data_IF_117531644063
#
_entry.id   IF_117531644063
#
_cell.length_a   1.000
_cell.length_b   1.000
_cell.length_c   1.000
_cell.angle_alpha   90.00
_cell.angle_beta   90.00
_cell.angle_gamma   90.00
#
_symmetry.space_group_name_H-M   'P 1'
#
loop_
_entity.id
_entity.type
_entity.pdbx_description
1 polymer ?
#
# COMPACT_ATOMS: atom_id res chain seq x y z
N UNK A 1 -58.55 41.51 -43.73
CA UNK A 1 -56.61 41.30 -43.69
C UNK A 1 -56.80 40.37 -42.46
N UNK A 2 -55.92 39.39 -43.09
CA UNK A 2 -55.58 38.02 -41.40
C UNK A 2 -54.83 38.79 -40.42
N UNK A 3 -55.45 38.17 -39.28
CA UNK A 3 -54.90 38.06 -37.73
C UNK A 3 -53.91 36.88 -37.62
N UNK A 4 -53.35 36.86 -38.02
CA UNK A 4 -52.28 35.28 -38.14
C UNK A 4 -51.43 35.20 -36.22
N UNK A 5 -52.69 34.25 -35.81
CA UNK A 5 -52.04 33.73 -34.42
C UNK A 5 -50.82 32.68 -34.42
N UNK A 6 -49.76 33.39 -33.95
CA UNK A 6 -48.27 32.36 -33.98
C UNK A 6 -48.88 31.54 -32.59
N UNK A 7 -49.61 30.24 -32.62
CA UNK A 7 -48.85 29.24 -31.10
C UNK A 7 -47.94 28.89 -31.62
N UNK A 8 -46.96 29.01 -30.43
CA UNK A 8 -45.43 28.56 -30.09
C UNK A 8 -45.36 26.70 -29.10
N UNK A 9 -45.57 26.30 -30.14
CA UNK A 9 -45.59 24.69 -29.15
C UNK A 9 -43.87 24.60 -28.21
N UNK A 10 -44.48 24.89 -26.61
CA UNK A 10 -43.21 24.41 -26.47
C UNK A 10 -43.09 22.93 -25.68
N UNK A 11 -42.00 22.23 -26.73
CA UNK A 11 -41.48 20.70 -26.60
C UNK A 11 -41.18 20.75 -25.56
N UNK A 12 -41.03 19.69 -24.66
CA UNK A 12 -40.57 19.61 -22.94
C UNK A 12 -39.68 18.28 -23.88
N UNK A 13 -38.48 18.31 -24.29
CA UNK A 13 -37.46 17.45 -24.15
C UNK A 13 -36.72 16.87 -22.86
N UNK A 14 -37.48 15.25 -22.35
CA UNK A 14 -37.46 14.15 -21.98
C UNK A 14 -36.57 14.01 -22.11
N UNK A 15 -35.25 14.59 -21.16
CA UNK A 15 -33.71 13.80 -21.48
C UNK A 15 -33.82 12.09 -20.82
N UNK A 16 -34.09 11.42 -21.76
CA UNK A 16 -34.01 10.34 -21.61
C UNK A 16 -32.48 9.42 -21.15
N UNK A 17 -32.50 9.84 -19.47
CA UNK A 17 -31.56 9.05 -18.64
C UNK A 17 -31.22 7.61 -19.29
N UNK A 18 -29.86 7.36 -20.41
CA UNK A 18 -29.36 6.06 -20.64
C UNK A 18 -29.29 5.69 -18.93
N UNK A 19 -30.08 4.82 -18.72
CA UNK A 19 -29.12 3.87 -17.52
C UNK A 19 -28.56 3.04 -18.13
N UNK A 20 -26.92 3.22 -18.00
CA UNK A 20 -25.83 2.27 -18.29
C UNK A 20 -26.01 1.42 -17.33
N UNK A 21 -26.24 0.27 -17.42
CA UNK A 21 -26.24 -1.06 -16.69
C UNK A 21 -24.66 -1.16 -16.29
N UNK A 22 -24.60 -0.42 -15.21
CA UNK A 22 -22.76 -0.66 -14.16
C UNK A 22 -22.57 -2.43 -14.50
N UNK A 23 -21.62 -2.81 -15.14
CA UNK A 23 -20.89 -4.04 -15.19
C UNK A 23 -20.83 -4.55 -13.75
N UNK A 24 -21.12 -5.89 -13.44
CA UNK A 24 -21.99 -6.67 -12.56
C UNK A 24 -20.36 -6.99 -11.79
N UNK A 25 -20.34 -6.50 -10.23
CA UNK A 25 -18.94 -7.13 -9.63
C UNK A 25 -18.32 -8.69 -10.05
N UNK A 26 -17.25 -8.69 -10.05
CA UNK A 26 -16.62 -10.16 -10.28
C UNK A 26 -17.03 -10.70 -8.75
N UNK A 27 -16.59 -12.00 -8.91
CA UNK A 27 -16.52 -12.55 -7.36
C UNK A 27 -15.57 -13.09 -7.27
N UNK A 28 -15.03 -13.58 -6.21
CA UNK A 28 -13.38 -14.03 -5.67
C UNK A 28 -14.09 -15.51 -5.11
N UNK A 29 -14.06 -16.39 -5.91
CA UNK A 29 -13.70 -17.95 -5.42
C UNK A 29 -13.01 -18.58 -4.50
N UNK A 30 -11.57 -18.14 -4.36
CA UNK A 30 -11.17 -17.53 -3.16
C UNK A 30 -9.97 -16.49 -2.63
N UNK A 31 -9.61 -16.22 -2.00
CA UNK A 31 -8.43 -14.67 -1.34
C UNK A 31 -7.76 -15.05 -0.41
N UNK A 32 -6.80 -15.25 -0.51
CA UNK A 32 -5.93 -16.19 0.97
C UNK A 32 -4.73 -14.80 1.07
N UNK A 33 -3.91 -15.23 2.01
CA UNK A 33 -2.38 -14.95 2.31
C UNK A 33 -2.29 -16.19 2.58
N UNK A 34 -0.75 -16.16 1.37
CA UNK A 34 -0.15 -17.12 1.16
C UNK A 34 1.66 -16.91 1.30
N UNK A 35 2.68 -18.03 1.90
CA UNK A 35 4.04 -17.35 2.03
C UNK A 35 5.08 -18.12 0.21
N UNK A 36 4.07 -18.35 -0.41
CA UNK A 36 4.25 -18.45 -1.76
C UNK A 36 3.21 -19.44 -2.75
N UNK A 37 3.60 -18.65 -4.09
CA UNK A 37 2.36 -19.11 -4.94
C UNK A 37 3.23 -19.84 -6.46
N UNK A 38 2.88 -20.91 -6.16
CA UNK A 38 3.56 -21.85 -7.41
C UNK A 38 2.40 -22.52 -8.53
N UNK A 39 3.05 -22.47 -9.67
CA UNK A 39 2.08 -23.03 -10.63
C UNK A 39 0.70 -22.21 -10.69
N UNK A 40 0.85 -21.13 -10.07
CA UNK A 40 -0.52 -20.06 -10.13
C UNK A 40 -1.43 -20.94 -9.12
N UNK A 41 -1.20 -21.52 -7.98
CA UNK A 41 -1.82 -21.83 -6.84
C UNK A 41 -1.09 -21.21 -5.52
N UNK A 42 -1.92 -21.06 -4.40
CA UNK A 42 -1.13 -20.85 -3.34
C UNK A 42 -0.68 -22.02 -2.52
N UNK A 43 0.81 -22.45 -2.23
CA UNK A 43 1.59 -23.31 -1.62
C UNK A 43 0.70 -23.42 -0.12
N UNK A 44 0.17 -22.55 0.39
CA UNK A 44 -0.49 -22.69 1.89
C UNK A 44 -1.65 -21.42 2.10
N UNK A 45 -2.10 -21.65 2.86
CA UNK A 45 -2.99 -20.40 3.67
C UNK A 45 -2.35 -19.77 5.08
N UNK A 46 -2.52 -18.86 5.41
CA UNK A 46 -1.88 -18.30 6.15
C UNK A 46 -2.49 -17.21 6.87
N UNK A 47 -3.21 -17.26 8.55
CA UNK A 47 -3.38 -16.20 9.36
C UNK A 47 -2.21 -15.37 10.19
N UNK A 48 -1.05 -15.90 10.21
CA UNK A 48 -0.16 -15.44 11.02
C UNK A 48 1.14 -16.08 10.21
N UNK A 49 2.13 -15.14 9.99
CA UNK A 49 3.77 -15.46 9.81
C UNK A 49 4.41 -15.09 10.80
N UNK A 50 5.74 -15.46 10.64
CA UNK A 50 6.97 -15.19 11.57
C UNK A 50 7.38 -13.59 11.12
N UNK A 51 7.81 -13.16 11.94
CA UNK A 51 8.67 -11.71 11.46
C UNK A 51 10.11 -11.90 10.13
N UNK A 52 10.80 -13.06 10.49
CA UNK A 52 11.36 -13.43 9.68
C UNK A 52 11.00 -14.08 8.07
N UNK A 53 9.72 -13.82 7.81
CA UNK A 53 9.31 -14.02 6.64
C UNK A 53 9.79 -12.92 5.20
N UNK A 54 10.41 -13.21 4.79
CA UNK A 54 10.82 -12.24 3.58
C UNK A 54 10.17 -11.95 2.79
N UNK A 55 8.74 -12.34 2.13
CA UNK A 55 7.66 -12.26 1.27
C UNK A 55 6.60 -12.96 1.24
N UNK A 56 5.31 -11.73 1.26
CA UNK A 56 4.12 -12.07 1.59
C UNK A 56 3.10 -12.09 0.40
N UNK A 57 2.55 -13.30 0.08
CA UNK A 57 2.13 -13.25 -1.14
C UNK A 57 0.44 -12.54 -0.70
N UNK A 58 -0.59 -12.22 -1.18
CA UNK A 58 -1.95 -12.09 -1.38
C UNK A 58 -2.44 -12.80 -2.69
N UNK A 59 -3.20 -13.47 -2.78
CA UNK A 59 -3.49 -14.44 -4.18
C UNK A 59 -5.42 -14.27 -4.09
N UNK A 60 -5.64 -14.41 -5.37
CA UNK A 60 -7.07 -14.40 -5.88
C UNK A 60 -7.39 -15.19 -7.06
N UNK A 61 -8.15 -15.99 -7.03
CA UNK A 61 -8.89 -16.37 -7.90
C UNK A 61 -10.24 -15.62 -8.25
N UNK A 62 -10.78 -15.49 -9.40
CA UNK A 62 -11.27 -14.39 -9.82
C UNK A 62 -12.61 -15.32 -10.63
N UNK A 63 -13.50 -15.36 -10.37
CA UNK A 63 -14.97 -15.44 -11.44
C UNK A 63 -15.36 -13.96 -11.93
N UNK A 64 -16.30 -14.30 -13.07
CA UNK A 64 -16.87 -13.68 -13.87
C UNK A 64 -16.26 -11.61 -13.81
N UNK A 65 -15.17 -11.67 -14.21
CA UNK A 65 -13.98 -10.77 -14.04
C UNK A 65 -13.56 -9.86 -15.13
N UNK A 66 -13.71 -11.21 -16.95
CA UNK A 66 -13.19 -10.25 -18.24
C UNK A 66 -13.20 -8.98 -18.44
N UNK A 67 -12.06 -8.61 -18.86
CA UNK A 67 -11.84 -7.44 -19.31
C UNK A 67 -11.72 -6.30 -18.04
N UNK A 68 -12.14 -6.79 -16.84
CA UNK A 68 -12.28 -6.01 -15.44
C UNK A 68 -11.12 -5.61 -15.00
N UNK A 69 -10.79 -4.78 -13.96
CA UNK A 69 -9.50 -4.56 -13.53
C UNK A 69 -9.91 -4.85 -11.70
N UNK A 70 -8.96 -5.55 -10.91
CA UNK A 70 -9.15 -5.84 -9.53
C UNK A 70 -7.46 -5.10 -9.06
N UNK A 71 -8.03 -4.69 -7.91
CA UNK A 71 -7.21 -3.42 -6.93
C UNK A 71 -6.68 -4.39 -5.74
N UNK A 72 -5.55 -4.84 -5.43
CA UNK A 72 -4.99 -5.13 -4.18
C UNK A 72 -4.48 -3.95 -3.30
N UNK A 73 -5.73 -3.71 -1.86
CA UNK A 73 -4.76 -2.05 -1.18
C UNK A 73 -4.31 -2.94 -0.11
N UNK A 74 -3.26 -2.48 0.21
CA UNK A 74 -2.34 -3.23 1.08
C UNK A 74 -2.35 -1.90 1.94
N UNK A 75 -2.00 -2.29 3.36
CA UNK A 75 -1.62 -1.44 4.35
C UNK A 75 -1.57 -2.44 5.71
N UNK A 76 -0.72 -1.69 6.46
CA UNK A 76 0.51 -2.02 7.68
C UNK A 76 -0.38 -1.23 8.48
N UNK A 77 -0.97 -2.32 9.73
CA UNK A 77 -1.14 -1.27 10.66
C UNK A 77 -2.46 -0.72 10.83
N UNK A 78 -3.22 -0.82 9.65
CA UNK A 78 -4.37 0.03 9.33
C UNK A 78 -3.62 1.31 8.31
N UNK A 79 -2.79 1.36 8.37
CA UNK A 79 -2.27 2.89 7.24
C UNK A 79 -2.30 2.56 5.67
N UNK A 80 -2.42 2.76 4.58
CA UNK A 80 -2.41 2.55 3.54
C UNK A 80 -1.15 2.40 2.99
N UNK A 81 -0.51 1.33 2.79
CA UNK A 81 1.08 0.86 2.31
C UNK A 81 0.93 1.25 0.52
N UNK A 82 -0.25 0.06 -0.16
CA UNK A 82 0.20 0.61 -1.75
C UNK A 82 -0.77 0.21 -2.29
N UNK A 83 -1.62 0.58 -3.63
CA UNK A 83 -2.46 -0.20 -4.06
C UNK A 83 -2.04 -0.74 -5.24
N UNK A 84 -2.52 -2.13 -5.93
CA UNK A 84 -1.49 -2.65 -6.59
C UNK A 84 -2.86 -2.81 -7.84
N UNK A 85 -2.69 -2.83 -9.20
CA UNK A 85 -3.96 -3.10 -9.91
C UNK A 85 -3.38 -4.56 -10.62
N UNK A 86 -4.15 -5.19 -11.03
CA UNK A 86 -4.22 -6.74 -11.77
C UNK A 86 -5.42 -6.53 -12.59
N UNK A 87 -4.96 -6.82 -13.72
CA UNK A 87 -5.68 -6.50 -15.17
C UNK A 87 -6.21 -8.25 -14.92
N UNK A 88 -7.66 -7.96 -15.40
CA UNK A 88 -7.98 -9.50 -15.52
C UNK A 88 -8.63 -10.12 -16.70
N UNK A 89 -7.98 -10.98 -17.43
CA UNK A 89 -7.97 -11.35 -18.81
C UNK A 89 -9.12 -12.59 -19.26
N UNK A 90 -9.68 -12.83 -18.28
CA UNK A 90 -10.72 -13.79 -18.62
C UNK A 90 -11.67 -14.33 -17.45
N UNK A 91 -13.24 -14.59 -17.98
CA UNK A 91 -14.15 -15.15 -16.46
C UNK A 91 -13.48 -16.20 -15.42
N UNK A 92 -12.33 -16.34 -15.76
CA UNK A 92 -11.58 -17.34 -14.86
C UNK A 92 -10.37 -16.95 -15.04
N UNK A 93 -9.64 -16.50 -13.41
CA UNK A 93 -8.60 -15.52 -13.42
C UNK A 93 -8.20 -15.98 -11.99
N UNK A 94 -6.26 -16.04 -12.31
CA UNK A 94 -6.01 -16.14 -11.26
C UNK A 94 -4.89 -14.79 -10.84
N UNK A 95 -4.88 -14.53 -10.18
CA UNK A 95 -3.57 -13.44 -9.90
C UNK A 95 -3.65 -13.04 -8.22
N UNK A 96 -1.94 -12.32 -8.24
CA UNK A 96 -1.99 -12.36 -7.07
C UNK A 96 -0.85 -10.81 -6.84
N UNK A 97 -0.37 -9.74 -5.80
CA UNK A 97 0.35 -9.39 -5.44
C UNK A 97 1.09 -9.59 -4.40
N UNK A 98 2.16 -9.31 -4.04
CA UNK A 98 3.37 -9.47 -2.88
C UNK A 98 4.04 -8.44 -2.53
N UNK A 99 4.41 -8.86 -0.93
CA UNK A 99 5.37 -7.69 -0.43
C UNK A 99 6.56 -8.56 -0.18
N UNK A 100 7.72 -7.72 -0.22
CA UNK A 100 8.96 -7.53 0.80
C UNK A 100 9.01 -7.21 1.77
N UNK A 101 9.40 -8.17 2.62
CA UNK A 101 8.94 -7.46 4.33
C UNK A 101 10.37 -6.97 4.77
N UNK A 102 11.45 -7.76 4.24
CA UNK A 102 12.55 -7.53 4.32
C UNK A 102 13.27 -5.91 4.80
N UNK A 103 13.57 -5.73 5.66
CA UNK A 103 14.32 -3.91 5.44
C UNK A 103 13.20 -3.66 5.83
N UNK A 104 11.95 -3.63 6.47
CA UNK A 104 10.79 -3.27 5.90
C UNK A 104 10.19 -2.43 7.77
N UNK A 105 11.59 -3.36 8.54
CA UNK A 105 11.74 -3.02 10.09
C UNK A 105 10.12 -3.31 10.73
N UNK A 106 9.53 -4.75 10.25
CA UNK A 106 8.74 -5.30 10.79
C UNK A 106 9.01 -6.15 12.27
N UNK A 107 8.34 -6.38 13.43
CA UNK A 107 7.85 -6.57 14.59
C UNK A 107 6.58 -7.55 15.09
N UNK A 108 6.33 -8.06 15.48
CA UNK A 108 5.66 -9.13 16.09
C UNK A 108 4.47 -7.97 16.56
N UNK A 109 3.39 -8.58 16.35
CA UNK A 109 2.00 -7.91 16.56
C UNK A 109 1.43 -6.98 15.46
N UNK A 110 2.57 -6.62 14.13
CA UNK A 110 2.21 -6.04 12.92
C UNK A 110 1.74 -6.67 12.11
N UNK A 111 -0.04 -6.04 11.69
CA UNK A 111 -0.65 -6.79 10.99
C UNK A 111 -0.62 -6.37 9.62
N UNK A 112 -0.14 -6.98 8.85
CA UNK A 112 -0.88 -6.66 7.39
C UNK A 112 -2.35 -7.12 6.47
N UNK A 113 -2.90 -5.91 6.42
CA UNK A 113 -3.98 -6.25 5.50
C UNK A 113 -4.12 -5.79 4.29
N UNK A 114 -5.01 -6.82 3.64
CA UNK A 114 -5.18 -6.82 2.01
C UNK A 114 -7.02 -6.31 2.07
N UNK A 115 -7.14 -4.97 1.36
CA UNK A 115 -8.59 -5.11 0.99
C UNK A 115 -8.64 -4.98 -0.19
N UNK A 116 -9.97 -5.87 -1.55
CA UNK A 116 -10.08 -6.00 -2.41
C UNK A 116 -11.57 -5.67 -2.60
N UNK A 117 -10.90 -4.87 -4.52
CA UNK A 117 -11.83 -4.03 -4.69
C UNK A 117 -11.88 -4.03 -6.13
N UNK A 118 -13.31 -3.89 -6.84
CA UNK A 118 -12.77 -3.56 -8.39
C UNK A 118 -13.54 -1.88 -8.76
N UNK A 119 -13.95 -1.97 -9.90
CA UNK A 119 -15.27 -0.70 -10.79
C UNK A 119 -15.62 -0.08 -9.39
N UNK A 120 -15.59 1.25 -9.02
CA UNK A 120 -16.30 1.61 -8.40
C UNK A 120 -17.73 1.54 -7.73
N UNK A 121 -17.82 0.92 -6.45
CA UNK A 121 -18.74 0.14 -5.72
C UNK A 121 -18.60 -1.06 -5.67
N UNK A 122 -17.50 -1.83 -5.86
CA UNK A 122 -17.24 -3.22 -5.97
C UNK A 122 -16.62 -3.29 -5.21
N UNK A 123 -17.00 -3.43 -3.71
CA UNK A 123 -16.03 -3.83 -2.25
C UNK A 123 -15.97 -5.72 -2.34
N UNK A 124 -15.45 -6.23 -2.70
CA UNK A 124 -15.00 -7.49 -2.97
C UNK A 124 -14.79 -8.32 -1.44
N UNK A 125 -14.17 -8.06 -0.97
CA UNK A 125 -13.84 -8.24 1.17
C UNK A 125 -12.17 -7.55 1.60
N UNK A 126 -11.84 -8.00 2.53
CA UNK A 126 -10.86 -7.85 3.72
C UNK A 126 -10.38 -8.39 4.22
N UNK A 127 -9.08 -9.16 4.02
CA UNK A 127 -8.22 -9.89 5.11
C UNK A 127 -6.97 -9.13 5.66
N UNK A 128 -6.50 -9.76 6.31
CA UNK A 128 -5.62 -9.47 7.49
C UNK A 128 -4.47 -10.64 7.85
N UNK A 129 -3.44 -10.75 7.95
CA UNK A 129 -2.87 -11.55 8.73
C UNK A 129 -1.80 -10.79 9.54
N UNK A 130 -1.61 -11.28 10.76
CA UNK A 130 -0.38 -10.81 11.75
C UNK A 130 0.86 -11.72 11.69
N UNK A 131 1.86 -10.67 12.18
CA UNK A 131 3.43 -10.92 12.62
C UNK A 131 3.34 -11.79 13.64
N UNK A 132 4.42 -12.91 13.96
CA UNK A 132 4.16 -13.48 15.10
C UNK A 132 6.12 -13.38 15.26
N UNK A 133 6.18 -13.54 16.60
CA UNK A 133 7.72 -14.33 16.69
C UNK A 133 8.34 -15.10 16.34
N UNK A 134 10.00 -15.10 15.79
CA UNK A 134 10.78 -15.89 14.68
C UNK A 134 10.50 -17.30 15.90
N UNK A 135 9.79 -18.40 15.84
CA UNK A 135 9.56 -20.03 16.11
C UNK A 135 8.82 -20.20 16.87
N UNK A 136 7.28 -19.40 16.47
CA UNK A 136 6.07 -19.70 16.70
C UNK A 136 5.19 -19.28 15.35
N UNK A 137 5.52 -20.88 14.27
CA UNK A 137 4.81 -20.91 13.35
C UNK A 137 3.19 -21.80 13.80
N UNK A 138 2.06 -21.01 12.77
CA UNK A 138 1.03 -21.61 13.27
C UNK A 138 0.79 -22.91 12.66
N UNK A 139 0.69 -23.90 13.51
CA UNK A 139 0.19 -24.62 12.88
C UNK A 139 -1.09 -24.80 12.47
N UNK A 140 -1.37 -25.50 10.90
CA UNK A 140 -3.07 -25.76 10.24
C UNK A 140 -4.02 -25.87 11.02
N UNK A 141 -5.19 -25.61 11.03
CA UNK A 141 -6.32 -25.90 12.22
C UNK A 141 -6.61 -27.15 11.66
N UNK A 142 -6.01 -28.08 12.29
CA UNK A 142 -6.82 -29.57 12.27
C UNK A 142 -7.78 -29.47 12.71
N UNK A 143 -8.97 -29.59 12.02
CA UNK A 143 -10.61 -30.40 12.10
C UNK A 143 -10.63 -31.52 12.73
N UNK A 144 -10.17 -31.61 13.73
CA UNK A 144 -10.96 -32.95 14.45
C UNK A 144 -11.28 -32.89 15.90
N UNK A 145 -12.82 -33.19 16.29
CA UNK A 145 -13.46 -32.94 17.21
C UNK A 145 -13.73 -34.44 17.17
N UNK A 146 -12.99 -34.66 18.94
CA UNK A 146 -13.90 -35.65 20.21
C UNK A 146 -13.02 -36.22 20.85
N UNK A 147 -12.82 -36.56 22.45
CA UNK A 147 -12.14 -37.39 23.12
C UNK A 147 -12.67 -37.57 24.51
N UNK A 148 -13.41 -36.95 25.62
CA UNK A 148 -13.73 -36.97 26.35
C UNK A 148 -12.97 -36.87 27.89
N UNK A 149 -13.27 -36.30 29.31
CA UNK A 149 -12.45 -35.65 30.16
C UNK A 149 -12.48 -36.36 31.55
N UNK A 150 -11.12 -36.66 32.34
CA UNK A 150 -11.28 -36.73 33.40
C UNK A 150 -10.16 -36.23 34.51
N UNK A 151 -10.07 -35.44 35.54
CA UNK A 151 -9.95 -35.99 37.18
C UNK A 151 -8.45 -35.38 37.56
N UNK A 152 -8.79 -33.83 38.03
CA UNK A 152 -8.46 -33.42 39.30
C UNK A 152 -7.21 -33.93 40.10
N UNK A 153 -6.40 -33.15 40.59
CA UNK A 153 -5.96 -32.76 41.75
C UNK A 153 -5.03 -31.52 42.28
N UNK A 154 -4.57 -31.18 43.23
CA UNK A 154 -4.40 -29.35 43.20
C UNK A 154 -3.05 -28.84 43.90
N UNK A 155 -2.62 -27.88 44.10
CA UNK A 155 -1.69 -27.32 44.32
C UNK A 155 -0.96 -27.30 45.78
N UNK A 156 0.67 -26.81 46.22
CA UNK A 156 0.77 -26.13 47.30
C UNK A 156 2.31 -25.44 46.74
N UNK A 157 2.89 -24.69 47.81
CA UNK A 157 2.52 -23.52 47.89
C UNK A 157 3.94 -22.20 48.00
N UNK A 158 3.52 -20.83 48.38
CA UNK A 158 4.47 -19.99 48.20
C UNK A 158 4.41 -19.53 49.69
N UNK A 159 5.91 -19.00 50.74
CA UNK A 159 6.25 -18.49 51.39
C UNK A 159 6.72 -17.21 51.00
N UNK A 160 6.13 -16.01 50.84
CA UNK A 160 6.39 -14.92 51.98
C UNK A 160 7.26 -14.20 52.66
N UNK A 161 7.43 -12.81 52.24
CA UNK A 161 8.19 -11.78 52.71
C UNK A 161 9.63 -11.93 53.13
N UNK A 162 10.22 -11.25 53.11
CA UNK A 162 10.56 -9.57 53.79
C UNK A 162 11.91 -9.07 53.52
N UNK A 163 11.15 -7.70 53.49
CA UNK A 163 12.63 -6.77 54.04
C UNK A 163 13.68 -6.13 52.82
N UNK A 164 13.18 -4.74 52.07
CA UNK A 164 14.59 -3.60 52.18
C UNK A 164 14.88 -3.52 53.68
N UNK A 165 16.14 -2.64 53.31
CA UNK A 165 16.83 -1.68 53.95
C UNK A 165 17.40 -0.87 52.63
N UNK A 166 18.01 0.77 53.15
CA UNK A 166 18.45 1.47 52.48
C UNK A 166 19.29 1.71 52.29
N UNK A 167 20.09 2.20 50.93
CA UNK A 167 21.20 2.95 50.71
C UNK A 167 22.27 2.98 51.14
N UNK A 168 23.43 3.02 50.58
CA UNK A 168 24.60 3.81 50.14
C UNK A 168 25.37 3.91 48.49
N UNK A 169 25.97 4.47 48.02
CA UNK A 169 27.08 5.25 47.13
C UNK A 169 26.85 4.88 45.75
N UNK A 170 26.59 5.77 44.87
CA UNK A 170 27.19 6.54 43.96
C UNK A 170 28.89 5.77 43.12
N UNK A 171 27.48 5.67 41.73
CA UNK A 171 27.45 5.62 40.42
C UNK A 171 26.33 6.38 39.89
N UNK A 172 27.25 7.69 39.21
CA UNK A 172 26.27 8.05 37.87
C UNK A 172 26.26 7.54 36.79
N UNK A 173 25.61 6.15 36.55
CA UNK A 173 24.89 5.34 35.54
C UNK A 173 24.48 6.60 34.90
N UNK A 174 25.61 7.42 33.77
CA UNK A 174 24.64 8.11 32.66
C UNK A 174 24.21 7.08 31.90
N UNK A 175 22.35 7.60 31.77
CA UNK A 175 21.88 7.14 30.66
C UNK A 175 22.49 6.48 29.23
N UNK A 176 22.87 5.47 28.75
CA UNK A 176 23.02 5.28 27.47
C UNK A 176 22.86 6.18 26.27
N UNK A 177 23.40 7.23 26.05
CA UNK A 177 23.44 8.14 24.97
C UNK A 177 22.98 7.30 23.62
N UNK A 178 21.72 7.11 23.28
CA UNK A 178 20.99 6.65 22.45
C UNK A 178 21.16 7.44 21.14
N UNK A 179 22.58 7.50 20.67
CA UNK A 179 23.57 7.85 19.73
C UNK A 179 24.08 7.45 18.91
N UNK A 180 24.82 6.61 18.90
CA UNK A 180 25.75 5.42 18.20
C UNK A 180 24.72 5.53 17.09
N UNK A 181 25.00 4.57 15.64
CA UNK A 181 24.87 4.15 14.48
C UNK A 181 24.07 2.82 14.45
N UNK A 182 23.10 2.65 14.42
CA UNK A 182 22.06 1.25 14.65
C UNK A 182 22.86 0.40 13.09
N UNK A 183 22.84 -0.59 12.96
CA UNK A 183 22.78 -1.50 11.56
C UNK A 183 21.30 -0.84 10.82
N UNK A 184 21.11 0.10 10.08
CA UNK A 184 19.73 0.00 9.10
C UNK A 184 20.24 -0.14 7.89
N UNK A 185 20.59 -0.70 7.29
CA UNK A 185 21.41 -1.24 6.07
C UNK A 185 20.12 -1.62 5.56
N UNK A 186 19.34 -3.08 5.99
CA UNK A 186 18.42 -3.14 5.12
C UNK A 186 17.32 -2.11 4.81
N UNK A 187 17.18 -1.18 5.80
CA UNK A 187 15.86 -0.41 5.94
C UNK A 187 15.98 0.96 4.76
N UNK A 188 17.24 1.10 5.03
CA UNK A 188 17.63 2.11 3.57
C UNK A 188 17.34 1.45 2.23
N UNK A 189 18.37 0.42 2.13
CA UNK A 189 17.89 -0.21 0.69
C UNK A 189 16.36 -0.33 0.56
N UNK A 190 15.18 -1.09 1.12
CA UNK A 190 14.14 -0.90 0.85
C UNK A 190 13.46 0.34 1.04
N UNK A 191 14.30 1.38 1.67
CA UNK A 191 13.07 2.98 1.26
C UNK A 191 13.58 3.61 -0.09
N UNK A 192 15.14 2.99 -0.50
CA UNK A 192 15.44 3.76 -1.72
C UNK A 192 14.44 2.95 -2.78
N UNK A 193 14.72 1.36 -2.71
CA UNK A 193 13.92 0.91 -3.61
C UNK A 193 12.23 1.62 -3.99
N UNK A 194 11.60 1.95 -2.86
CA UNK A 194 10.47 1.85 -2.94
C UNK A 194 9.94 3.56 -3.51
N UNK A 195 11.27 4.31 -2.86
CA UNK A 195 11.30 5.08 -3.66
C UNK A 195 11.83 5.43 -5.20
N UNK A 196 12.54 4.72 -5.25
CA UNK A 196 13.10 4.47 -6.83
C UNK A 196 11.96 4.14 -7.74
N UNK A 197 10.63 3.23 -7.21
CA UNK A 197 9.95 3.35 -8.23
C UNK A 197 8.95 3.73 -7.89
N UNK A 198 8.90 4.98 -6.93
CA UNK A 198 7.93 6.17 -6.79
C UNK A 198 6.42 5.87 -5.75
N UNK A 199 7.05 4.55 -5.53
CA UNK A 199 5.57 4.42 -3.98
C UNK A 199 6.10 5.21 -2.80
N UNK A 200 5.18 6.51 -3.17
CA UNK A 200 5.50 7.15 -1.76
C UNK A 200 4.91 6.86 -0.36
N UNK A 201 4.21 5.88 -0.44
CA UNK A 201 2.86 5.50 0.86
C UNK A 201 3.57 4.66 1.35
N UNK A 202 4.12 3.54 1.05
CA UNK A 202 5.53 2.07 1.04
C UNK A 202 6.17 3.39 1.45
N UNK A 203 7.26 3.66 0.89
CA UNK A 203 8.34 4.97 1.30
C UNK A 203 8.42 5.02 2.82
N UNK A 204 7.02 5.92 2.90
CA UNK A 204 6.50 6.78 4.25
C UNK A 204 6.84 5.91 5.08
N UNK A 205 5.77 5.01 4.45
CA UNK A 205 5.65 4.15 6.07
C UNK A 205 7.05 3.43 6.84
N UNK A 206 7.71 3.17 5.20
CA UNK A 206 9.08 2.39 5.78
C UNK A 206 10.36 3.58 6.43
N UNK A 207 10.35 4.69 6.04
CA UNK A 207 10.62 5.98 6.76
C UNK A 207 10.71 6.28 8.15
N UNK A 208 9.23 6.12 8.46
CA UNK A 208 8.82 6.30 9.76
C UNK A 208 8.86 5.05 10.90
N UNK A 209 8.77 3.83 10.30
CA UNK A 209 9.70 2.82 11.19
C UNK A 209 10.85 2.54 11.25
N UNK A 210 12.45 3.62 10.51
CA UNK A 210 13.16 2.95 10.37
C UNK A 210 13.39 4.32 11.47
N UNK A 211 13.04 5.54 11.96
CA UNK A 211 12.89 6.67 11.92
C UNK A 211 12.95 6.08 13.69
N UNK A 212 11.96 5.19 14.09
CA UNK A 212 12.01 4.85 15.25
C UNK A 212 13.09 3.31 15.83
N UNK A 213 13.96 3.32 15.18
CA UNK A 213 14.91 2.26 15.38
C UNK A 213 16.50 3.22 15.68
N UNK A 214 15.90 4.07 15.16
CA UNK A 214 17.34 5.03 16.08
C UNK A 214 17.54 6.20 16.44
N UNK A 215 18.38 6.51 16.91
CA UNK A 215 18.39 8.10 17.98
C UNK A 215 19.93 8.92 17.33
N UNK A 216 20.66 8.02 16.43
CA UNK A 216 21.74 9.03 15.46
C UNK A 216 21.35 9.87 14.77
N UNK A 217 21.67 11.01 15.42
CA UNK A 217 21.52 12.17 14.18
C UNK A 217 21.51 12.46 12.52
N UNK A 218 22.57 11.97 12.14
CA UNK A 218 23.27 11.32 10.75
C UNK A 218 22.20 10.81 10.27
N UNK A 219 21.53 9.40 10.41
CA UNK A 219 21.04 8.24 10.25
C UNK A 219 19.80 9.09 9.90
N UNK A 220 18.84 10.24 11.13
CA UNK A 220 17.96 10.39 11.61
C UNK A 220 17.83 11.99 9.81
N UNK A 221 18.88 12.68 9.90
CA UNK A 221 19.18 13.47 8.80
C UNK A 221 18.81 13.16 7.73
N UNK A 222 19.42 12.09 7.31
CA UNK A 222 19.51 10.74 6.09
C UNK A 222 17.70 10.50 5.45
N UNK A 223 17.07 9.99 6.49
CA UNK A 223 15.57 9.66 6.85
C UNK A 223 15.07 10.69 6.50
N UNK A 224 14.84 11.82 7.49
CA UNK A 224 14.18 12.96 7.19
C UNK A 224 14.69 13.61 5.63
N UNK A 225 15.77 13.39 4.94
CA UNK A 225 16.06 14.31 4.10
C UNK A 225 14.96 13.19 2.46
N UNK A 226 15.56 12.15 2.88
CA UNK A 226 14.29 11.04 2.25
C UNK A 226 12.95 11.39 2.22
N UNK A 227 12.51 11.92 3.82
CA UNK A 227 10.85 11.93 3.47
C UNK A 227 10.58 13.13 2.91
N UNK A 228 11.17 14.10 2.95
CA UNK A 228 11.08 15.24 2.17
C UNK A 228 10.88 15.37 0.63
N UNK A 229 12.10 14.49 -0.09
CA UNK A 229 11.77 14.00 -1.53
C UNK A 229 10.94 13.65 -1.52
N UNK A 230 10.32 12.79 -0.61
CA UNK A 230 9.27 11.65 -1.24
C UNK A 230 7.95 12.51 -1.09
N UNK A 231 8.06 13.49 -0.18
CA UNK A 231 6.42 14.05 0.37
C UNK A 231 6.48 15.13 -1.30
N UNK A 232 7.61 15.69 -1.57
CA UNK A 232 7.64 16.38 -2.57
C UNK A 232 7.18 16.06 -4.06
N UNK A 233 7.28 14.92 -4.17
CA UNK A 233 6.79 13.94 -5.23
C UNK A 233 5.56 13.22 -5.40
N UNK A 234 5.22 13.01 -3.49
CA UNK A 234 3.89 12.70 -3.59
C UNK A 234 3.11 13.83 -3.90
N UNK A 235 3.09 15.06 -3.38
CA UNK A 235 2.08 16.29 -4.31
C UNK A 235 2.34 16.42 -6.14
N UNK A 236 3.53 16.65 -6.24
CA UNK A 236 3.83 16.43 -8.05
C UNK A 236 2.57 15.15 -8.60
N UNK A 237 2.58 13.53 -8.08
CA UNK A 237 1.84 12.87 -8.38
C UNK A 237 0.34 13.22 -8.20
N UNK A 238 0.02 13.86 -6.90
CA UNK A 238 -1.90 14.85 -6.84
C UNK A 238 -1.80 15.53 -7.41
N UNK A 239 -1.26 16.86 -7.90
CA UNK A 239 -1.02 17.42 -9.21
C UNK A 239 -1.59 16.38 -10.39
N UNK A 240 -0.58 15.79 -11.43
CA UNK A 240 -1.11 14.54 -12.30
C UNK A 240 -2.61 13.97 -11.98
N UNK A 241 -2.78 13.36 -10.83
CA UNK A 241 -3.79 12.90 -10.68
C UNK A 241 -5.16 14.22 -10.50
N UNK A 242 -5.20 14.94 -10.38
CA UNK A 242 -6.19 16.08 -10.23
C UNK A 242 -6.35 16.77 -11.29
N UNK A 243 -5.16 16.23 -12.76
CA UNK A 243 -5.01 16.73 -14.12
C UNK A 243 -4.68 18.46 -14.04
N UNK A 244 -4.06 18.70 -12.89
CA UNK A 244 -3.64 19.85 -13.16
C UNK A 244 -2.21 20.04 -13.64
N UNK A 245 -2.29 19.89 -15.02
CA UNK A 245 -0.74 19.79 -15.69
C UNK A 245 -0.31 20.90 -15.78
N UNK A 246 -0.82 22.20 -15.99
CA UNK A 246 0.11 23.37 -15.82
C UNK A 246 1.15 23.52 -14.67
N UNK A 247 0.70 23.21 -13.00
CA UNK A 247 1.00 23.22 -11.75
C UNK A 247 1.98 21.85 -11.46
N UNK A 248 1.49 20.85 -11.97
CA UNK A 248 2.77 19.64 -11.99
C UNK A 248 4.02 19.93 -13.17
N UNK A 249 4.02 20.63 -14.14
CA UNK A 249 4.81 20.67 -14.86
C UNK A 249 5.60 21.86 -13.68
N UNK A 250 5.02 23.18 -13.32
CA UNK A 250 6.28 24.15 -12.57
C UNK A 250 7.00 23.25 -11.46
N UNK A 251 5.78 21.93 -10.64
CA UNK A 251 6.39 21.79 -9.57
C UNK A 251 7.54 20.78 -10.06
N UNK A 252 7.42 20.08 -11.04
CA UNK A 252 8.79 18.90 -11.37
C UNK A 252 9.84 19.98 -11.94
N UNK A 253 9.46 21.11 -12.92
CA UNK A 253 10.94 21.56 -12.97
C UNK A 253 11.39 22.09 -11.50
N UNK A 254 10.97 23.18 -10.61
CA UNK A 254 11.40 23.20 -9.25
C UNK A 254 12.28 22.07 -8.68
N UNK A 255 11.19 20.78 -8.74
CA UNK A 255 11.69 19.45 -8.29
C UNK A 255 13.14 18.73 -8.81
N UNK A 256 13.39 18.81 -10.54
CA UNK A 256 14.27 18.61 -11.08
C UNK A 256 15.59 19.48 -10.80
N UNK A 257 14.90 20.88 -10.43
CA UNK A 257 16.58 21.80 -9.95
C UNK A 257 16.81 21.25 -8.36
N UNK A 258 15.81 21.04 -7.43
CA UNK A 258 15.83 21.07 -6.06
C UNK A 258 16.19 19.78 -5.36
N UNK A 259 16.15 18.45 -6.49
CA UNK A 259 15.96 17.04 -5.99
C UNK A 259 17.40 16.64 -6.59
N UNK A 260 18.78 16.12 -6.17
CA UNK A 260 20.04 15.95 -6.90
C UNK A 260 19.83 14.46 -7.48
N UNK A 261 20.58 14.38 -8.38
CA UNK A 261 20.32 13.21 -9.31
C UNK A 261 21.12 11.86 -8.77
N UNK A 262 21.29 11.54 -7.08
CA UNK A 262 21.60 10.38 -6.32
C UNK A 262 20.42 10.67 -5.45
N UNK A 263 20.03 11.40 -5.34
CA UNK A 263 18.31 11.29 -4.83
C UNK A 263 17.74 10.05 -5.44
N UNK A 264 17.55 8.53 -4.12
CA UNK A 264 16.86 7.61 -4.65
C UNK A 264 15.15 8.15 -5.59
N UNK A 265 14.85 9.37 -5.14
CA UNK A 265 13.22 9.37 -6.12
C UNK A 265 13.65 10.21 -7.19
N UNK A 266 14.80 10.42 -7.56
CA UNK A 266 15.22 11.30 -8.90
C UNK A 266 14.81 10.00 -10.08
N UNK A 267 14.80 8.89 -10.36
CA UNK A 267 14.32 7.96 -11.23
C UNK A 267 12.74 7.99 -11.58
N UNK A 268 12.15 8.38 -10.46
CA UNK A 268 10.83 8.41 -10.77
C UNK A 268 10.21 9.96 -10.86
N UNK A 269 10.79 11.07 -11.03
CA UNK A 269 10.78 12.14 -11.04
C UNK A 269 11.25 12.17 -12.84
N UNK A 270 12.19 11.56 -13.62
CA UNK A 270 12.49 11.66 -14.62
C UNK A 270 11.16 10.50 -15.80
N UNK A 271 10.97 9.72 -14.70
CA UNK A 271 9.55 9.06 -15.31
C UNK A 271 8.37 9.80 -15.53
N UNK A 272 8.00 10.71 -14.10
CA UNK A 272 6.93 11.83 -14.59
C UNK A 272 7.60 13.33 -15.24
N UNK A 273 8.63 13.18 -15.68
CA UNK A 273 8.79 14.16 -16.87
C UNK A 273 8.29 13.60 -17.94
N UNK A 274 8.69 12.27 -18.35
CA UNK A 274 8.47 11.54 -20.00
C UNK A 274 7.00 11.72 -19.86
N UNK A 275 6.07 11.26 -19.17
CA UNK A 275 4.84 11.17 -18.65
C UNK A 275 4.40 12.44 -18.70
N UNK A 276 4.77 13.93 -18.52
CA UNK A 276 3.98 14.92 -18.79
C UNK A 276 4.13 15.85 -20.54
N UNK A 277 5.25 14.97 -20.46
CA UNK A 277 5.58 15.20 -22.04
C UNK A 277 5.01 14.39 -23.17
N UNK A 278 4.93 12.93 -23.05
CA UNK A 278 4.38 12.39 -23.59
C UNK A 278 2.23 13.07 -23.95
N UNK A 279 1.93 13.25 -22.65
CA UNK A 279 0.52 14.14 -22.14
C UNK A 279 0.46 15.31 -22.90
N UNK A 280 1.76 15.95 -23.51
CA UNK A 280 1.53 17.26 -24.17
C UNK A 280 1.68 17.20 -25.69
N UNK A 281 2.10 15.97 -25.74
CA UNK A 281 2.47 15.94 -27.64
C UNK A 281 1.11 14.91 -27.85
N UNK A 282 0.17 14.50 -27.66
CA UNK A 282 -1.05 13.77 -27.66
C UNK A 282 -2.27 14.50 -27.59
N UNK A 283 -2.14 16.07 -26.57
CA UNK A 283 -2.89 16.79 -26.47
C UNK A 283 -2.67 17.85 -27.82
N UNK A 284 -1.62 18.05 -27.99
CA UNK A 284 -0.98 18.60 -29.35
C UNK A 284 -1.68 18.15 -31.17
N UNK A 285 -1.64 16.96 -30.88
CA UNK A 285 -2.21 16.16 -31.98
C UNK A 285 -3.52 16.10 -31.86
N UNK A 286 -4.07 15.83 -31.01
CA UNK A 286 -5.75 15.55 -30.75
C UNK A 286 -5.87 17.34 -31.41
N UNK A 287 -5.81 18.72 -30.62
CA UNK A 287 -6.05 19.83 -31.31
C UNK A 287 -5.85 20.05 -32.57
N UNK A 288 -4.83 19.39 -33.19
CA UNK A 288 -4.32 19.35 -34.36
C UNK A 288 -5.54 18.42 -35.81
N UNK A 289 -5.97 17.61 -35.28
CA UNK A 289 -7.08 16.90 -35.37
C UNK A 289 -8.36 17.21 -35.25
N UNK A 290 -8.46 18.64 -34.38
CA UNK A 290 -9.63 18.93 -34.29
C UNK A 290 -9.88 20.19 -35.28
N UNK A 291 -8.37 21.03 -35.02
CA UNK A 291 -8.38 21.55 -36.04
C UNK A 291 -8.79 21.43 -37.85
N UNK A 292 -8.26 20.62 -38.27
CA UNK A 292 -8.36 19.77 -39.29
C UNK A 292 -10.01 19.00 -39.81
N UNK A 293 -10.80 18.96 -38.46
CA UNK A 293 -11.88 18.56 -38.57
C UNK A 293 -13.02 19.19 -38.56
N UNK A 294 -12.64 20.96 -38.81
CA UNK A 294 -13.47 22.18 -38.77
C UNK A 294 -13.74 22.26 -40.23
N UNK A 295 -15.23 22.54 -40.21
CA UNK A 295 -15.51 23.04 -41.70
C UNK A 295 -14.98 24.25 -42.55
#
# INVERSE_FOLDING_TARGET
MRVILLASLLTPVLAMAQTESQPACPTLARADFTTAVENREPTNTVSQVPVSTAELFFYTEVHDGSHQTLYHHWSLNGEPFVDVTLEIGSDFWRTWSSKTLTGLGMKAGDTWSVSVTGAPGCELGHWQVTLTESGNAPAAPDTSTQGTPDRTAPPPPSPSQTQSPANADGAQQAAPTDSAPVDLSANFMAIEELLTLGDTRGARSAIKRARALTGNAQQLAELDQMDKDNQAFAELNQLIRQRDIPAARQKLQALMVSVPPESPVYPALQGRHKLLDQLNEMNRDSAALQAAAAP
#
